data_IF_513671464191
#
_entry.id   IF_513671464191
#
_cell.length_a   1.000
_cell.length_b   1.000
_cell.length_c   1.000
_cell.angle_alpha   90.00
_cell.angle_beta   90.00
_cell.angle_gamma   90.00
#
_symmetry.space_group_name_H-M   'P 1'
#
loop_
_entity.id
_entity.type
_entity.pdbx_description
1 polymer ?
#
# COMPACT_ATOMS: atom_id res chain seq x y z
N UNK A 1 -3.16 -0.07 -4.55
CA UNK A 1 -2.18 -0.78 -3.95
C UNK A 1 -0.92 0.00 -4.19
N UNK A 2 -0.16 0.37 -3.51
CA UNK A 2 1.40 1.21 -3.52
C UNK A 2 2.20 0.41 -2.89
N UNK A 3 3.23 0.11 -3.64
CA UNK A 3 4.67 -0.50 -2.85
C UNK A 3 5.89 0.50 -2.83
N UNK A 4 6.57 0.86 -2.16
CA UNK A 4 7.74 1.79 -2.09
C UNK A 4 8.54 1.43 -1.36
N UNK A 5 9.83 2.32 -1.13
CA UNK A 5 10.85 1.67 0.08
C UNK A 5 10.74 2.52 1.13
N UNK A 6 11.00 2.33 2.46
CA UNK A 6 10.86 2.74 3.44
C UNK A 6 11.82 3.62 3.84
N UNK A 7 13.11 3.61 3.20
CA UNK A 7 14.05 4.38 3.27
C UNK A 7 13.98 5.92 2.51
N UNK A 8 12.98 5.70 1.44
CA UNK A 8 12.48 7.31 0.78
C UNK A 8 11.64 8.01 2.01
N UNK A 9 11.05 7.71 3.29
CA UNK A 9 10.79 8.33 4.36
C UNK A 9 12.16 8.68 5.08
N UNK A 10 12.05 10.18 5.34
CA UNK A 10 12.94 10.50 5.88
C UNK A 10 12.38 11.15 7.56
N UNK A 11 13.35 10.48 8.44
CA UNK A 11 12.61 10.59 9.91
C UNK A 11 12.68 12.43 10.04
N UNK A 12 11.23 11.94 11.23
CA UNK A 12 10.85 13.65 11.30
C UNK A 12 10.62 13.29 12.85
N UNK A 13 10.47 14.68 13.39
CA UNK A 13 10.29 15.10 14.69
C UNK A 13 8.47 14.37 14.72
N UNK A 14 8.49 14.41 16.56
CA UNK A 14 7.10 13.79 16.74
C UNK A 14 5.85 14.69 16.34
N UNK A 15 6.33 16.27 16.23
CA UNK A 15 5.23 17.47 16.21
C UNK A 15 4.98 17.94 14.44
N UNK A 16 5.38 16.39 13.38
CA UNK A 16 5.28 16.78 11.79
C UNK A 16 4.11 15.67 11.44
N UNK A 17 3.54 16.52 10.25
CA UNK A 17 2.50 16.15 9.42
C UNK A 17 2.82 14.62 8.64
N UNK A 18 4.08 14.19 8.37
CA UNK A 18 4.39 13.35 7.59
C UNK A 18 4.88 13.90 6.18
N UNK A 19 4.76 12.57 5.57
CA UNK A 19 4.58 12.72 4.20
C UNK A 19 3.69 12.13 3.39
N UNK A 20 3.39 12.25 2.08
CA UNK A 20 2.73 11.31 1.31
C UNK A 20 2.96 10.02 1.11
N UNK A 21 2.02 8.93 1.60
CA UNK A 21 2.79 7.78 1.16
C UNK A 21 1.65 7.38 -0.43
N UNK A 22 0.53 7.58 -0.42
CA UNK A 22 -0.28 7.30 -1.50
C UNK A 22 -1.43 8.49 -1.96
N UNK A 23 -1.18 8.74 -2.88
CA UNK A 23 -2.83 9.74 -3.19
C UNK A 23 -3.90 8.86 -3.21
N UNK A 24 -4.96 9.27 -2.67
CA UNK A 24 -6.61 8.37 -3.58
C UNK A 24 -7.31 9.44 -3.79
N UNK A 25 -8.45 8.61 -4.65
CA UNK A 25 -9.59 9.94 -4.70
C UNK A 25 -10.29 9.87 -3.45
N UNK A 26 -11.59 10.75 -3.82
CA UNK A 26 -12.05 11.81 -2.98
C UNK A 26 -12.22 10.80 -1.47
N UNK A 27 -12.33 9.87 -1.96
CA UNK A 27 -14.06 8.87 -0.87
C UNK A 27 -13.30 7.85 -0.51
N UNK A 28 -11.93 7.75 -0.84
CA UNK A 28 -11.10 6.17 -0.88
C UNK A 28 -10.27 6.62 0.98
N UNK A 29 -9.91 4.97 1.15
CA UNK A 29 -9.35 5.19 2.26
C UNK A 29 -8.18 4.17 2.42
N UNK A 30 -6.66 4.28 3.14
CA UNK A 30 -6.46 3.37 3.66
C UNK A 30 -6.46 2.33 4.68
N UNK A 31 -6.79 1.03 4.04
CA UNK A 31 -7.21 0.35 5.22
C UNK A 31 -6.05 -1.01 5.96
N UNK A 32 -5.04 -0.73 5.49
CA UNK A 32 -3.96 -1.57 6.12
C UNK A 32 -2.65 -1.13 5.27
N UNK A 33 -1.09 -1.43 5.91
CA UNK A 33 0.03 -1.37 6.00
C UNK A 33 0.25 -2.64 5.72
N UNK A 34 1.83 -3.03 5.38
CA UNK A 34 2.27 -4.11 5.52
C UNK A 34 3.98 -3.69 5.30
N UNK A 35 4.76 -4.19 6.30
CA UNK A 35 6.21 -4.35 5.78
C UNK A 35 6.39 -5.38 5.22
N UNK A 36 7.12 -5.45 4.29
CA UNK A 36 7.24 -6.66 3.05
C UNK A 36 8.07 -7.61 3.90
N UNK A 37 7.65 -8.15 5.15
CA UNK A 37 8.42 -9.38 5.31
C UNK A 37 8.16 -10.93 4.54
N UNK A 38 7.16 -10.93 4.24
CA UNK A 38 6.25 -12.05 3.46
C UNK A 38 6.18 -12.23 2.11
N UNK A 39 5.90 -13.72 1.52
CA UNK A 39 6.23 -14.01 0.81
C UNK A 39 4.43 -13.49 -0.61
N UNK A 40 3.80 -13.28 -0.01
CA UNK A 40 2.77 -13.11 -0.76
C UNK A 40 1.48 -11.96 0.43
N UNK A 41 0.60 -11.47 -0.22
CA UNK A 41 -0.65 -10.40 0.20
C UNK A 41 -1.61 -11.35 -0.09
N UNK A 42 -2.78 -11.30 0.78
CA UNK A 42 -4.04 -12.31 0.94
C UNK A 42 -4.84 -10.82 1.06
N UNK A 43 -5.90 -9.83 -0.08
CA UNK A 43 -6.63 -9.60 0.43
C UNK A 43 -8.01 -10.19 0.43
N UNK A 44 -9.24 -9.64 1.25
CA UNK A 44 -10.10 -10.37 1.59
C UNK A 44 -11.20 -8.92 1.00
N UNK A 45 -12.39 -9.00 0.75
CA UNK A 45 -13.61 -8.37 0.42
C UNK A 45 -14.88 -8.38 1.70
N UNK A 46 -15.31 -7.11 1.68
CA UNK A 46 -17.10 -7.79 3.03
C UNK A 46 -17.92 -8.55 2.35
N UNK A 47 -17.92 -9.28 1.09
CA UNK A 47 -18.54 -10.20 0.69
C UNK A 47 -17.94 -11.46 1.26
N UNK A 48 -16.46 -11.85 1.62
CA UNK A 48 -15.85 -12.71 1.79
C UNK A 48 -15.01 -13.49 0.47
N UNK A 49 -15.18 -12.84 -0.42
CA UNK A 49 -14.02 -12.87 -1.69
C UNK A 49 -12.60 -12.89 -1.36
N UNK A 50 -12.06 -13.44 -1.56
CA UNK A 50 -10.14 -13.48 -0.85
C UNK A 50 -9.66 -13.88 -2.22
N UNK A 51 -8.32 -12.98 -2.48
CA UNK A 51 -7.10 -13.16 -3.69
C UNK A 51 -5.76 -12.89 -2.89
N UNK A 52 -5.11 -14.40 -3.76
CA UNK A 52 -3.67 -14.39 -2.72
C UNK A 52 -2.82 -13.94 -3.91
N UNK A 53 -1.91 -12.55 -3.93
CA UNK A 53 -0.71 -12.55 -4.73
C UNK A 53 0.60 -12.50 -3.88
N UNK A 54 1.51 -13.01 -4.77
CA UNK A 54 2.41 -12.94 -4.75
C UNK A 54 3.08 -11.65 -4.53
N UNK A 55 4.01 -11.27 -3.56
CA UNK A 55 4.57 -9.75 -3.44
C UNK A 55 5.79 -8.96 -4.40
N UNK A 56 6.11 -9.97 -5.38
CA UNK A 56 6.79 -9.73 -6.36
C UNK A 56 5.81 -8.92 -7.30
N UNK A 57 4.31 -9.67 -7.86
CA UNK A 57 3.67 -8.95 -8.72
C UNK A 57 2.96 -7.87 -8.38
N UNK A 58 3.55 -6.92 -7.03
CA UNK A 58 3.21 -5.92 -7.12
C UNK A 58 4.07 -4.76 -7.53
N UNK A 59 4.15 -4.04 -8.24
CA UNK A 59 4.63 -3.24 -9.00
C UNK A 59 5.51 -2.25 -7.79
N UNK A 60 6.78 -2.28 -7.45
CA UNK A 60 7.38 -1.23 -7.21
C UNK A 60 7.55 0.02 -7.62
N UNK A 61 7.05 1.30 -6.86
CA UNK A 61 7.02 2.30 -7.51
C UNK A 61 7.41 3.71 -6.59
N UNK A 62 7.64 4.74 -6.51
CA UNK A 62 7.77 5.56 -5.98
C UNK A 62 6.47 6.03 -5.03
N UNK A 63 6.80 6.95 -3.83
CA UNK A 63 5.64 7.15 -2.65
C UNK A 63 4.74 7.96 -3.70
N UNK A 64 3.71 8.23 -3.05
CA UNK A 64 2.63 9.40 -3.18
C UNK A 64 2.31 9.51 -4.98
N UNK A 65 2.44 8.13 -5.51
CA UNK A 65 1.64 7.80 -6.73
C UNK A 65 0.13 7.63 -6.55
N UNK A 66 -0.61 6.86 -7.31
CA UNK A 66 -2.18 7.01 -7.13
C UNK A 66 -2.11 4.87 -6.78
N UNK A 67 -1.36 4.18 -6.94
CA UNK A 67 -1.03 2.81 -6.54
C UNK A 67 -1.71 1.90 -8.06
N UNK A 68 -1.47 0.76 -8.20
CA UNK A 68 -2.39 -0.22 -8.78
C UNK A 68 -3.40 -0.86 -8.27
N UNK A 69 -4.40 -1.88 -8.95
CA UNK A 69 -5.61 -2.09 -8.57
C UNK A 69 -4.82 -3.37 -8.04
N UNK A 70 -5.33 -3.88 -7.06
CA UNK A 70 -5.06 -4.78 -6.17
C UNK A 70 -6.58 -5.39 -5.58
N UNK A 71 -6.43 -6.55 -5.82
CA UNK A 71 -7.83 -7.60 -5.32
C UNK A 71 -8.04 -8.35 -6.47
N UNK A 72 -9.22 -8.64 -6.37
CA UNK A 72 -10.38 -9.56 -7.82
C UNK A 72 -10.74 -8.66 -8.68
N UNK A 73 -10.87 -9.03 -9.97
CA UNK A 73 -10.93 -8.51 -11.22
C UNK A 73 -12.62 -8.57 -11.27
#
# INVERSE_FOLDING_TARGET
AIRFDSDSIRSMGRASYGVTGIRMAKDDKVVSLEILDTQAILTITENGYGKRTAVKDYRKTSRGGKGVINGLK
#
